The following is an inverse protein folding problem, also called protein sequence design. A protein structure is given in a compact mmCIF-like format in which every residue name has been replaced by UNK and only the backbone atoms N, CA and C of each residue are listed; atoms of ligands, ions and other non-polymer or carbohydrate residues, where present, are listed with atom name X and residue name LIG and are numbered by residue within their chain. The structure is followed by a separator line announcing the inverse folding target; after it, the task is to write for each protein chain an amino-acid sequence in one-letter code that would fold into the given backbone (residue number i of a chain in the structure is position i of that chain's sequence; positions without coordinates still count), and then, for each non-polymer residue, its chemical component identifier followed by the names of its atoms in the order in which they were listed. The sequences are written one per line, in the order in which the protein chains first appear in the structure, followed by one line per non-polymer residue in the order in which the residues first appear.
data_IF_105439955621
#
_entry.id   IF_105439955621
#
_cell.length_a   1.000
_cell.length_b   1.000
_cell.length_c   1.000
_cell.angle_alpha   90.00
_cell.angle_beta   90.00
_cell.angle_gamma   90.00
#
_symmetry.space_group_name_H-M   'P 1'
#
loop_
_entity.id
_entity.type
_entity.pdbx_description
1 polymer ?
#
# COMPACT_ATOMS: atom_id res chain seq x y z
N UNK A 1 3.91 27.96 11.88
CA UNK A 1 3.39 27.45 10.58
C UNK A 1 4.45 26.59 10.03
N UNK A 2 4.34 25.04 10.35
CA UNK A 2 5.03 24.39 10.51
C UNK A 2 4.92 23.83 8.68
N UNK A 3 6.18 23.96 8.03
CA UNK A 3 6.46 23.81 6.62
C UNK A 3 6.20 21.80 6.83
N UNK A 4 5.63 21.37 6.11
CA UNK A 4 5.90 20.23 6.28
C UNK A 4 6.55 19.99 5.15
N UNK A 5 7.91 19.26 5.52
CA UNK A 5 8.80 18.83 4.17
C UNK A 5 8.40 17.89 3.47
N UNK A 6 7.76 18.13 2.32
CA UNK A 6 7.92 17.17 1.39
C UNK A 6 8.97 16.68 0.81
N UNK A 7 9.49 14.98 1.21
CA UNK A 7 10.03 14.33 0.80
C UNK A 7 10.09 13.81 -0.59
N UNK A 8 10.37 15.00 -1.44
CA UNK A 8 10.34 14.60 -3.02
C UNK A 8 8.94 14.79 -3.72
N UNK A 9 9.03 15.59 -4.93
CA UNK A 9 7.76 16.12 -5.65
C UNK A 9 6.94 14.82 -5.98
N UNK A 10 5.83 15.25 -5.94
CA UNK A 10 4.56 13.75 -6.90
C UNK A 10 5.30 13.06 -7.92
N UNK A 11 5.86 13.61 -9.15
CA UNK A 11 6.45 13.14 -9.85
C UNK A 11 7.52 11.95 -10.05
N UNK A 12 8.44 12.88 -8.53
CA UNK A 12 9.29 11.85 -8.08
C UNK A 12 8.67 10.27 -7.69
N UNK A 13 7.47 10.81 -6.32
CA UNK A 13 7.14 9.35 -6.27
C UNK A 13 6.59 8.63 -7.02
N UNK A 14 5.67 9.19 -7.69
CA UNK A 14 5.00 7.79 -8.98
C UNK A 14 6.27 7.50 -9.49
N UNK A 15 7.60 8.00 -10.37
CA UNK A 15 8.74 7.21 -10.93
C UNK A 15 9.09 6.12 -9.63
N UNK A 16 9.00 6.27 -8.51
CA UNK A 16 9.54 5.81 -7.38
C UNK A 16 8.64 4.25 -7.90
N UNK A 17 7.10 4.52 -7.59
CA UNK A 17 6.52 3.43 -7.77
C UNK A 17 6.57 2.87 -8.94
N UNK A 18 6.26 3.63 -9.97
CA UNK A 18 6.19 2.45 -11.47
C UNK A 18 7.54 1.91 -11.71
N UNK A 19 9.02 2.44 -11.05
CA UNK A 19 9.98 1.27 -10.86
C UNK A 19 9.93 0.12 -10.34
N UNK A 20 9.44 0.55 -8.57
CA UNK A 20 9.36 -0.65 -7.79
C UNK A 20 8.17 -1.55 -8.70
N UNK A 21 7.38 -1.02 -9.48
CA UNK A 21 6.54 -2.49 -9.45
C UNK A 21 6.74 -2.99 -11.03
N UNK A 22 7.83 -2.18 -11.76
CA UNK A 22 8.43 -3.06 -13.02
C UNK A 22 9.38 -3.88 -12.74
N UNK A 23 9.98 -3.62 -11.32
CA UNK A 23 11.33 -4.29 -11.26
C UNK A 23 10.29 -5.82 -10.42
N UNK A 24 9.58 -5.00 -9.75
CA UNK A 24 8.77 -6.43 -8.61
C UNK A 24 8.09 -7.67 -9.90
N UNK A 25 7.66 -6.94 -11.05
CA UNK A 25 6.92 -7.71 -12.13
C UNK A 25 7.86 -8.56 -12.96
N UNK A 26 9.45 -8.19 -12.50
CA UNK A 26 10.65 -8.70 -13.41
C UNK A 26 10.87 -9.82 -12.71
N UNK A 27 10.82 -9.76 -11.30
CA UNK A 27 10.95 -10.59 -9.85
C UNK A 27 10.06 -11.76 -9.93
N UNK A 28 8.73 -11.19 -10.30
CA UNK A 28 7.44 -12.11 -10.21
C UNK A 28 7.98 -13.27 -11.19
N UNK A 29 8.78 -13.59 -12.08
CA UNK A 29 8.87 -14.48 -13.65
C UNK A 29 9.70 -15.40 -13.17
N UNK A 30 10.48 -15.29 -11.72
CA UNK A 30 11.14 -16.28 -11.39
C UNK A 30 11.12 -16.95 -10.12
N UNK A 31 10.51 -15.83 -9.13
CA UNK A 31 10.31 -15.78 -7.83
C UNK A 31 9.09 -16.66 -7.95
N UNK A 32 8.83 -17.12 -5.97
CA UNK A 32 8.09 -18.10 -5.50
C UNK A 32 6.62 -17.12 -5.94
N UNK A 33 6.02 -18.42 -6.03
CA UNK A 33 4.03 -17.84 -6.75
C UNK A 33 3.18 -16.96 -5.24
N UNK A 34 4.10 -16.62 -3.99
CA UNK A 34 3.37 -15.79 -3.21
C UNK A 34 4.39 -14.17 -3.08
N UNK A 35 5.71 -14.55 -4.13
CA UNK A 35 6.24 -12.94 -4.20
C UNK A 35 5.33 -12.43 -5.03
N UNK A 36 4.58 -12.67 -6.17
CA UNK A 36 3.93 -11.41 -6.40
C UNK A 36 2.70 -11.07 -5.44
N UNK A 37 1.80 -11.95 -4.86
CA UNK A 37 1.07 -11.23 -3.53
C UNK A 37 1.73 -10.36 -2.33
N UNK A 38 2.87 -10.51 -2.28
CA UNK A 38 3.66 -9.72 -1.74
C UNK A 38 4.01 -8.46 -2.09
N UNK A 39 4.55 -8.34 -2.79
CA UNK A 39 4.84 -7.24 -3.87
C UNK A 39 3.58 -6.37 -3.92
N UNK A 40 2.50 -6.38 -4.22
CA UNK A 40 1.32 -6.25 -4.35
C UNK A 40 0.97 -5.34 -3.21
N UNK A 41 1.23 -6.39 -2.16
CA UNK A 41 0.56 -5.35 -0.92
C UNK A 41 1.68 -4.22 -0.46
N UNK A 42 3.07 -4.85 -0.66
CA UNK A 42 3.90 -3.53 -0.46
C UNK A 42 4.07 -2.49 -1.66
N UNK A 43 3.48 -2.57 -2.32
CA UNK A 43 3.27 -1.45 -3.26
C UNK A 43 1.90 -0.74 -2.77
N UNK A 44 1.16 -1.50 -2.04
CA UNK A 44 -0.35 -0.70 -1.36
C UNK A 44 0.43 0.02 -0.30
N UNK A 45 1.10 -0.34 0.68
CA UNK A 45 2.00 0.26 1.78
C UNK A 45 2.44 0.90 1.03
N UNK A 46 3.38 1.69 0.07
CA UNK A 46 3.83 2.66 -0.92
C UNK A 46 3.04 3.79 -1.16
N UNK A 47 1.79 3.33 -1.40
CA UNK A 47 0.67 4.50 -2.32
C UNK A 47 -0.37 5.13 -1.15
N UNK A 48 -0.10 4.19 -0.07
CA UNK A 48 -0.81 5.22 1.23
C UNK A 48 0.20 6.14 1.43
N UNK A 49 1.20 6.20 1.18
CA UNK A 49 2.28 7.51 1.33
C UNK A 49 1.99 8.96 0.28
N UNK A 50 0.95 8.59 -0.55
CA UNK A 50 0.92 9.39 -1.93
C UNK A 50 0.66 11.22 -1.20
N UNK A 51 -0.65 11.02 -0.06
CA UNK A 51 -1.06 12.44 0.32
C UNK A 51 0.18 13.09 1.06
N UNK A 52 0.77 12.70 1.09
CA UNK A 52 2.12 13.44 1.77
C UNK A 52 3.26 14.16 0.61
N UNK A 53 2.89 13.88 -0.31
CA UNK A 53 3.09 14.17 -1.33
C UNK A 53 2.57 15.45 -2.40
N UNK A 54 0.95 15.64 -1.83
CA UNK A 54 0.33 16.49 -2.73
C UNK A 54 -0.13 17.39 -2.13
N UNK A 55 0.16 18.73 -1.97
CA UNK A 55 -0.66 19.95 -0.76
C UNK A 55 -2.03 19.62 -1.30
N UNK A 56 -2.86 19.04 -2.44
CA UNK A 56 -3.94 19.02 -2.57
C UNK A 56 -4.70 18.51 -1.54
N UNK A 57 -3.66 17.40 -0.94
CA UNK A 57 -4.84 16.16 -0.19
C UNK A 57 -4.49 16.11 0.83
N UNK A 58 -5.83 15.88 2.06
CA UNK A 58 -5.53 15.84 3.31
C UNK A 58 -5.10 14.32 3.87
N UNK A 59 -4.28 14.61 4.74
CA UNK A 59 -4.03 13.44 5.48
C UNK A 59 -5.41 12.42 5.66
N UNK A 60 -5.31 11.09 5.48
CA UNK A 60 -5.79 9.95 5.03
C UNK A 60 -5.67 9.38 6.63
N UNK A 61 -6.27 9.26 7.75
CA UNK A 61 -6.23 7.90 8.74
C UNK A 61 -6.07 6.77 8.08
N UNK A 62 -7.39 6.53 7.44
CA UNK A 62 -7.24 4.94 7.03
C UNK A 62 -6.24 5.05 5.98
N UNK A 63 -5.79 5.04 5.10
CA UNK A 63 -4.79 4.77 4.73
C UNK A 63 -3.37 4.71 5.38
N UNK A 64 -3.62 5.65 6.43
CA UNK A 64 -2.42 5.23 7.19
C UNK A 64 -2.20 4.42 8.11
N UNK A 65 -3.46 4.13 8.67
CA UNK A 65 -3.44 2.66 9.42
C UNK A 65 -3.51 1.50 8.30
N UNK A 66 -4.37 1.32 7.26
CA UNK A 66 -3.96 0.42 6.20
C UNK A 66 -2.25 0.32 5.89
N UNK A 67 -1.62 0.91 5.67
CA UNK A 67 0.13 1.32 5.80
C UNK A 67 0.70 0.19 6.42
N UNK A 68 0.36 0.66 8.01
CA UNK A 68 0.78 0.16 9.38
C UNK A 68 0.65 -0.99 9.38
N UNK A 69 -0.62 -1.65 8.80
CA UNK A 69 -1.18 -3.19 9.01
C UNK A 69 -0.47 -3.77 8.38
N UNK A 70 -0.25 -3.22 6.37
CA UNK A 70 0.94 -4.31 5.35
C UNK A 70 2.27 -4.02 6.35
N UNK A 71 2.86 -2.78 7.18
CA UNK A 71 4.05 -2.66 7.06
C UNK A 71 4.66 -3.97 8.20
N UNK A 72 3.33 -4.47 8.96
CA UNK A 72 3.40 -5.27 10.15
C UNK A 72 3.41 -6.93 9.67
N UNK A 73 2.40 -6.97 8.75
CA UNK A 73 2.10 -7.99 8.13
C UNK A 73 3.08 -8.57 6.85
N UNK A 74 3.55 -7.82 5.92
CA UNK A 74 4.23 -8.79 4.43
C UNK A 74 5.05 -9.38 4.90
N UNK A 75 6.00 -9.56 5.96
CA UNK A 75 6.94 -10.67 6.00
C UNK A 75 6.33 -11.88 6.56
N UNK A 76 4.85 -12.31 6.58
CA UNK A 76 4.52 -13.36 7.02
C UNK A 76 4.53 -14.37 6.07
N UNK A 77 4.51 -13.70 4.70
CA UNK A 77 5.17 -14.48 3.62
C UNK A 77 6.33 -15.57 3.57
N UNK A 78 7.44 -15.44 4.40
CA UNK A 78 8.70 -15.82 4.90
C UNK A 78 8.98 -17.00 5.58
N UNK A 79 7.47 -16.61 6.74
CA UNK A 79 7.34 -17.49 8.22
C UNK A 79 6.00 -18.53 7.99
N UNK A 80 4.87 -17.97 7.84
CA UNK A 80 3.71 -18.52 8.12
C UNK A 80 2.91 -17.85 6.73
N UNK A 81 2.96 -19.16 5.57
CA UNK A 81 2.25 -18.89 4.61
C UNK A 81 0.66 -18.58 4.54
N UNK A 82 0.19 -19.40 5.66
CA UNK A 82 -1.14 -19.31 5.84
C UNK A 82 -1.33 -18.11 6.10
N UNK A 83 -1.24 -17.65 7.11
CA UNK A 83 -1.20 -16.52 7.97
C UNK A 83 -1.34 -15.22 7.08
N UNK A 84 -0.19 -15.18 6.18
CA UNK A 84 -0.32 -14.86 5.28
C UNK A 84 -1.21 -14.37 4.14
N UNK A 85 -1.93 -15.38 3.84
CA UNK A 85 -3.07 -15.59 2.96
C UNK A 85 -3.97 -15.20 3.64
N UNK A 86 -4.55 -15.54 5.04
CA UNK A 86 -5.34 -14.90 6.10
C UNK A 86 -5.42 -13.16 5.94
N UNK A 87 -3.89 -12.88 6.23
CA UNK A 87 -3.74 -11.24 6.58
C UNK A 87 -4.17 -10.63 5.00
N UNK A 88 -4.13 -10.99 3.47
CA UNK A 88 -4.58 -10.32 2.51
C UNK A 88 -6.17 -10.89 2.37
N UNK A 89 -6.41 -11.32 3.16
CA UNK A 89 -8.38 -11.66 3.32
C UNK A 89 -8.78 -10.52 3.87
N UNK A 90 -7.96 -10.77 4.88
CA UNK A 90 -8.50 -9.43 5.74
C UNK A 90 -7.93 -8.39 5.42
N UNK A 91 -7.34 -7.99 4.75
CA UNK A 91 -6.78 -6.37 4.32
C UNK A 91 -8.10 -6.11 2.92
N UNK A 92 -8.44 -7.03 2.22
CA UNK A 92 -9.61 -7.07 1.08
C UNK A 92 -10.84 -6.43 1.19
N UNK A 93 -10.99 -7.47 2.82
CA UNK A 93 -12.34 -6.98 3.61
C UNK A 93 -12.71 -5.78 4.50
N UNK A 94 -11.80 -4.98 4.80
CA UNK A 94 -11.29 -3.93 5.43
C UNK A 94 -11.29 -2.60 4.44
N UNK A 95 -10.57 -2.82 3.02
CA UNK A 95 -10.88 -2.05 1.85
C UNK A 95 -12.13 -1.87 1.63
N UNK A 96 -12.92 -3.19 1.34
CA UNK A 96 -14.14 -3.18 0.55
C UNK A 96 -15.12 -2.32 1.73
N UNK A 97 -15.43 -2.49 3.33
CA UNK A 97 -16.01 -2.10 4.39
C UNK A 97 -15.85 -0.25 3.89
N UNK A 98 -14.31 -0.10 4.14
CA UNK A 98 -13.86 1.45 4.14
C UNK A 98 -14.63 2.23 2.11
N UNK A 99 -14.86 1.39 1.24
CA UNK A 99 -15.17 1.67 0.20
C UNK A 99 -16.67 2.26 0.03
N UNK A 100 -17.37 1.27 0.82
CA UNK A 100 -18.76 1.51 1.38
C UNK A 100 -18.73 2.85 1.74
N UNK A 101 -18.48 2.41 2.90
CA UNK A 101 -18.68 3.91 4.04
C UNK A 101 -18.14 5.11 2.97
N UNK A 102 -17.03 5.43 2.61
CA UNK A 102 -16.69 6.59 1.64
C UNK A 102 -17.60 6.65 0.56
N UNK A 103 -18.63 5.71 0.13
CA UNK A 103 -19.40 6.08 -0.86
C UNK A 103 -20.97 6.40 0.02
N UNK A 104 -21.30 6.46 1.00
CA UNK A 104 -22.53 6.78 1.91
C UNK A 104 -21.96 7.83 2.33
N UNK A 105 -20.97 8.58 2.59
CA UNK A 105 -20.41 9.56 3.06
C UNK A 105 -20.74 10.60 2.43
N UNK A 106 -20.46 10.70 0.76
CA UNK A 106 -20.60 11.14 -0.65
C UNK A 106 -21.69 11.31 -1.30
N UNK A 107 -22.34 10.74 -0.84
CA UNK A 107 -23.97 10.83 -0.66
C UNK A 107 -24.92 11.35 -0.64
#
# INVERSE_FOLDING_TARGET
MNEKETDGSVQEFLFKIISFLASSAQGCITEPKLYGPFRLIDAISKLCDFPKYSKEMEDDSFLQHIKEEIDEHKYLVLKEEEAFKDFIKKLVNTLAREYKKRKTQNA
#
